data_IF_071384960864
#
_entry.id   IF_071384960864
#
_cell.length_a   1.000
_cell.length_b   1.000
_cell.length_c   1.000
_cell.angle_alpha   90.00
_cell.angle_beta   90.00
_cell.angle_gamma   90.00
#
_symmetry.space_group_name_H-M   'P 1'
#
loop_
_entity.id
_entity.type
_entity.pdbx_description
1 polymer ?
#
# COMPACT_ATOMS: atom_id res chain seq x y z
N UNK A 1 0.71 19.01 6.14
CA UNK A 1 1.98 18.79 5.25
C UNK A 1 2.41 17.50 5.72
N UNK A 2 2.51 16.86 3.93
CA UNK A 2 3.25 15.35 3.75
C UNK A 2 4.26 15.58 3.46
N UNK A 3 5.33 14.57 4.52
CA UNK A 3 6.81 14.43 4.14
C UNK A 3 7.31 13.54 3.19
N UNK A 4 7.83 13.26 2.16
CA UNK A 4 8.35 12.62 1.09
C UNK A 4 9.56 11.91 1.98
N UNK A 5 9.20 10.62 2.50
CA UNK A 5 9.71 10.17 3.32
C UNK A 5 10.83 9.31 2.52
N UNK A 6 11.82 8.46 2.08
CA UNK A 6 12.35 7.83 1.52
C UNK A 6 11.89 6.39 1.26
N UNK A 7 11.46 5.96 2.99
CA UNK A 7 10.87 4.72 3.29
C UNK A 7 9.61 5.01 3.48
N UNK A 8 8.44 4.15 3.26
CA UNK A 8 7.30 4.27 2.88
C UNK A 8 6.63 4.33 4.53
N UNK A 9 5.98 5.09 4.48
CA UNK A 9 5.00 5.67 5.91
C UNK A 9 4.82 4.46 6.20
N UNK A 10 4.85 3.18 7.37
CA UNK A 10 4.06 2.53 7.74
C UNK A 10 3.10 2.44 8.82
N UNK A 11 1.91 3.10 8.80
CA UNK A 11 1.14 3.13 10.09
C UNK A 11 0.39 1.63 10.10
N UNK A 12 0.75 1.71 11.18
CA UNK A 12 -0.06 0.10 12.18
C UNK A 12 -1.11 0.85 13.02
N UNK A 13 -2.04 1.43 12.30
CA UNK A 13 -3.31 1.87 13.40
C UNK A 13 -3.86 0.61 13.88
N UNK A 14 -4.67 1.14 15.36
CA UNK A 14 -5.55 -0.06 15.88
C UNK A 14 -6.45 -0.73 15.51
N UNK A 15 -7.04 -0.47 13.59
CA UNK A 15 -7.99 -0.59 13.13
C UNK A 15 -7.62 -1.45 12.21
N UNK A 16 -6.46 -2.49 12.44
CA UNK A 16 -6.25 -3.80 11.31
C UNK A 16 -5.64 -3.45 10.07
N UNK A 17 -5.34 -2.22 9.38
CA UNK A 17 -4.75 -2.02 8.32
C UNK A 17 -3.39 -1.59 8.40
N UNK A 18 -2.92 -2.12 7.04
CA UNK A 18 -1.86 -1.76 7.03
C UNK A 18 -1.80 -0.45 5.96
N UNK A 19 -1.02 0.74 5.86
CA UNK A 19 -0.96 1.54 5.05
C UNK A 19 0.15 2.06 4.18
N UNK A 20 0.54 2.04 3.39
CA UNK A 20 2.05 2.49 2.80
C UNK A 20 1.97 3.72 1.66
N UNK A 21 2.40 4.62 2.34
CA UNK A 21 2.57 5.81 0.72
C UNK A 21 4.14 5.91 0.30
N UNK A 22 4.23 5.89 -0.94
CA UNK A 22 5.39 6.35 -1.45
C UNK A 22 5.69 7.33 -2.18
N UNK A 23 7.16 7.44 -2.58
CA UNK A 23 8.00 9.51 -2.50
C UNK A 23 6.84 9.79 -4.04
N UNK A 24 6.72 9.09 -4.74
CA UNK A 24 5.88 8.65 -5.91
C UNK A 24 4.56 9.22 -5.69
N UNK A 25 3.89 9.01 -4.64
CA UNK A 25 2.58 9.11 -4.06
C UNK A 25 1.50 7.94 -4.16
N UNK A 26 1.73 6.74 -4.79
CA UNK A 26 1.78 5.53 -4.64
C UNK A 26 1.15 5.32 -3.37
N UNK A 27 0.06 4.73 -3.59
CA UNK A 27 -0.41 4.04 -2.07
C UNK A 27 -0.84 2.71 -2.02
N UNK A 28 -0.26 1.86 -1.04
CA UNK A 28 -0.77 0.56 -0.62
C UNK A 28 -1.88 0.38 0.49
N UNK A 29 -2.81 -0.26 0.50
CA UNK A 29 -3.68 -0.33 1.80
C UNK A 29 -3.83 -1.92 1.84
N UNK A 30 -3.95 -2.70 2.65
CA UNK A 30 -3.50 -3.85 2.79
C UNK A 30 -4.96 -4.42 4.24
N UNK A 31 -5.97 -5.02 4.15
CA UNK A 31 -6.98 -4.83 5.61
C UNK A 31 -5.94 -6.42 5.67
N UNK A 32 -5.94 -6.29 7.35
CA UNK A 32 -5.57 -7.54 7.91
C UNK A 32 -6.47 -8.54 8.46
N UNK A 33 -7.43 -8.09 8.87
CA UNK A 33 -8.78 -8.66 8.58
C UNK A 33 -9.10 -10.12 7.73
N UNK A 34 -9.26 -8.95 6.40
CA UNK A 34 -10.06 -9.72 5.31
C UNK A 34 -9.30 -10.48 4.41
N UNK A 35 -7.75 -9.76 4.65
CA UNK A 35 -6.57 -10.15 3.73
C UNK A 35 -6.66 -9.12 2.68
N UNK A 36 -7.55 -8.53 2.23
CA UNK A 36 -8.09 -6.90 1.12
C UNK A 36 -7.00 -6.76 0.73
N UNK A 37 -6.25 -6.41 -0.49
CA UNK A 37 -5.24 -5.30 -0.16
C UNK A 37 -5.62 -4.30 -2.03
N UNK A 38 -5.45 -3.46 -1.52
CA UNK A 38 -5.48 -2.43 -2.81
C UNK A 38 -3.94 -1.18 -3.39
N UNK A 39 -3.99 -1.18 -4.04
CA UNK A 39 -2.95 -0.40 -4.82
C UNK A 39 -3.65 0.96 -5.55
N UNK A 40 -2.91 1.91 -5.11
CA UNK A 40 -3.27 2.98 -5.93
C UNK A 40 -2.38 4.40 -6.34
N UNK A 41 -2.91 4.41 -8.15
CA UNK A 41 -1.70 5.51 -8.15
C UNK A 41 -1.59 6.84 -7.65
N UNK A 42 -0.14 7.66 -8.03
CA UNK A 42 -0.42 8.78 -7.44
C UNK A 42 -1.47 9.59 -7.32
N UNK A 43 -2.95 9.64 -8.45
CA UNK A 43 -3.77 10.43 -8.65
C UNK A 43 -5.08 9.67 -7.91
N UNK A 44 -4.95 8.62 -7.41
CA UNK A 44 -5.59 8.01 -6.29
C UNK A 44 -6.97 6.97 -6.82
N UNK A 45 -6.20 6.98 -7.99
CA UNK A 45 -6.76 5.47 -9.01
C UNK A 45 -6.64 4.34 -8.18
N UNK A 46 -7.24 3.27 -8.34
CA UNK A 46 -7.38 1.95 -8.35
C UNK A 46 -6.87 1.41 -9.34
N UNK A 47 -5.26 0.70 -9.14
CA UNK A 47 -4.79 0.05 -10.26
C UNK A 47 -4.36 -1.34 -9.95
N UNK A 48 -4.71 -1.87 -8.68
CA UNK A 48 -4.56 -3.48 -8.54
C UNK A 48 -5.65 -3.72 -7.58
N UNK A 49 -6.56 -4.57 -7.32
CA UNK A 49 -7.06 -5.04 -6.00
C UNK A 49 -6.87 -6.66 -5.76
N UNK A 50 -6.54 -6.88 -4.65
CA UNK A 50 -6.32 -8.32 -4.16
C UNK A 50 -7.45 -8.84 -3.39
N UNK A 51 -8.52 -10.06 -3.55
CA UNK A 51 -9.03 -10.42 -2.15
C UNK A 51 -7.98 -11.03 -1.14
N UNK A 52 -7.07 -11.75 -1.49
CA UNK A 52 -6.44 -12.27 -0.59
C UNK A 52 -4.65 -12.38 -0.76
N UNK A 53 -4.20 -11.32 -0.10
CA UNK A 53 -2.82 -11.11 0.10
C UNK A 53 -1.70 -12.19 0.79
N UNK A 54 -0.79 -12.96 0.35
CA UNK A 54 0.09 -13.35 1.51
C UNK A 54 0.96 -12.56 1.69
N UNK A 55 1.50 -13.01 2.77
CA UNK A 55 2.74 -12.53 3.20
C UNK A 55 4.16 -12.44 2.04
N UNK A 56 4.24 -13.40 1.20
CA UNK A 56 4.96 -13.70 0.18
C UNK A 56 4.81 -11.89 -0.94
N UNK A 57 3.51 -12.23 -1.26
CA UNK A 57 2.88 -10.79 -2.12
C UNK A 57 3.32 -9.50 -1.88
N UNK A 58 3.11 -9.37 -0.32
CA UNK A 58 3.64 -7.94 -0.41
C UNK A 58 5.14 -7.43 -0.93
N UNK A 59 5.98 -7.78 -1.40
CA UNK A 59 6.86 -7.45 -1.72
C UNK A 59 6.59 -7.30 -3.05
N UNK A 60 5.60 -7.86 -3.96
CA UNK A 60 5.63 -7.74 -5.05
C UNK A 60 4.80 -5.94 -5.34
N UNK A 61 3.91 -6.46 -4.43
CA UNK A 61 2.51 -5.12 -4.34
C UNK A 61 3.74 -3.51 -3.92
N UNK A 62 4.61 -3.85 -2.87
CA UNK A 62 5.76 -2.44 -2.90
C UNK A 62 6.28 -2.45 -4.22
N UNK A 63 7.07 -3.07 -4.72
CA UNK A 63 7.71 -3.32 -6.35
C UNK A 63 6.95 -2.71 -7.36
N UNK A 64 5.58 -2.59 -7.21
CA UNK A 64 4.91 -2.36 -8.05
C UNK A 64 4.31 -0.84 -7.89
N UNK A 65 4.31 -0.33 -6.34
CA UNK A 65 3.55 0.60 -6.29
C UNK A 65 5.40 1.84 -6.21
N UNK A 66 6.41 1.52 -6.29
CA UNK A 66 7.39 1.97 -6.47
C UNK A 66 7.60 2.31 -7.91
N UNK A 67 7.24 1.94 -8.58
CA UNK A 67 6.80 1.84 -10.55
C UNK A 67 6.14 2.82 -10.92
N UNK A 68 5.17 3.00 -10.33
CA UNK A 68 3.81 3.66 -10.59
C UNK A 68 4.39 5.19 -10.93
#
# INVERSE_FOLDING_TARGET
>A
TYYVIPEGEFFFDSDSCWHAVYPNRAEIYLDKQTGEGTVYDPRGNVVARYDHVTLSQINELKSMAESL
#
